data_IF_007055352314
#
_entry.id   IF_007055352314
#
_cell.length_a   1.000
_cell.length_b   1.000
_cell.length_c   1.000
_cell.angle_alpha   90.00
_cell.angle_beta   90.00
_cell.angle_gamma   90.00
#
_symmetry.space_group_name_H-M   'P 1'
#
loop_
_entity.id
_entity.type
_entity.pdbx_description
1 polymer ?
#
# COMPACT_ATOMS: atom_id res chain seq x y z
N UNK A 1 27.73 0.59 -7.00
CA UNK A 1 27.77 1.50 -6.11
C UNK A 1 27.78 2.83 -6.24
N UNK A 2 28.40 3.28 -7.10
CA UNK A 2 28.73 4.77 -7.13
C UNK A 2 27.62 5.43 -8.26
N UNK A 3 26.95 4.76 -9.10
CA UNK A 3 26.01 5.26 -9.86
C UNK A 3 24.61 4.98 -8.88
N UNK A 4 24.71 4.60 -8.32
CA UNK A 4 23.47 4.40 -7.09
C UNK A 4 23.43 5.62 -6.41
N UNK A 5 24.63 6.17 -5.56
CA UNK A 5 24.94 7.00 -4.70
C UNK A 5 24.15 8.44 -5.44
N UNK A 6 24.99 8.43 -6.70
CA UNK A 6 24.86 9.62 -7.05
C UNK A 6 23.36 9.74 -7.57
N UNK A 7 22.17 8.24 -7.38
CA UNK A 7 21.13 8.90 -8.62
C UNK A 7 20.19 9.16 -6.94
N UNK A 8 20.98 8.67 -5.68
CA UNK A 8 20.09 9.36 -4.83
C UNK A 8 20.55 10.63 -4.36
N UNK A 9 21.51 11.54 -4.36
CA UNK A 9 22.02 12.29 -4.38
C UNK A 9 20.74 13.22 -5.36
N UNK A 10 20.70 13.00 -6.63
CA UNK A 10 19.72 13.61 -7.62
C UNK A 10 18.30 13.68 -7.08
N UNK A 11 18.00 12.47 -6.88
CA UNK A 11 16.41 12.19 -6.27
C UNK A 11 16.11 13.66 -4.99
N UNK A 12 17.22 13.51 -3.93
CA UNK A 12 17.24 14.35 -2.47
C UNK A 12 17.08 15.67 -3.18
N UNK A 13 18.09 15.87 -4.20
CA UNK A 13 18.40 16.96 -4.92
C UNK A 13 17.01 17.69 -5.23
N UNK A 14 16.32 17.05 -6.24
CA UNK A 14 14.99 17.20 -7.00
C UNK A 14 14.04 17.76 -5.68
N UNK A 15 13.88 16.50 -4.96
CA UNK A 15 12.81 16.46 -3.59
C UNK A 15 13.15 17.63 -2.90
N UNK A 16 14.04 18.22 -2.39
CA UNK A 16 14.18 19.71 -1.67
C UNK A 16 13.75 20.63 -2.16
N UNK A 17 14.04 20.56 -3.53
CA UNK A 17 13.49 21.85 -4.40
C UNK A 17 12.11 22.11 -4.19
N UNK A 18 10.98 21.20 -4.17
CA UNK A 18 9.84 21.27 -4.27
C UNK A 18 9.28 22.05 -2.91
N UNK A 19 7.78 22.88 -3.38
CA UNK A 19 7.22 23.14 -2.30
C UNK A 19 6.68 21.99 -1.21
N UNK A 20 6.24 22.08 -0.50
CA UNK A 20 5.72 21.12 0.85
C UNK A 20 5.10 20.62 0.45
N UNK A 21 3.39 20.86 -0.75
CA UNK A 21 2.38 20.09 -1.48
C UNK A 21 3.07 19.33 -2.28
N UNK A 22 3.84 19.61 -2.85
CA UNK A 22 4.40 18.84 -3.99
C UNK A 22 5.21 17.76 -3.06
N UNK A 23 5.81 17.48 -2.34
CA UNK A 23 6.93 16.90 -1.37
C UNK A 23 5.58 15.84 -1.00
N UNK A 24 4.44 16.20 -0.19
CA UNK A 24 3.02 15.22 0.06
C UNK A 24 3.20 14.69 -1.14
N UNK A 25 2.48 15.05 -2.32
CA UNK A 25 2.05 14.04 -3.27
C UNK A 25 2.95 13.30 -3.92
N UNK A 26 4.37 13.46 -3.60
CA UNK A 26 5.55 12.44 -4.15
C UNK A 26 5.38 11.08 -2.89
N UNK A 27 5.24 11.70 -1.40
CA UNK A 27 5.02 10.53 -0.93
C UNK A 27 4.21 9.54 -1.02
N UNK A 28 2.73 10.63 -1.03
CA UNK A 28 1.60 9.84 -1.58
C UNK A 28 1.72 8.78 -2.43
N UNK A 29 2.82 9.28 -3.88
CA UNK A 29 2.38 8.23 -4.80
C UNK A 29 3.93 7.18 -4.56
N UNK A 30 4.63 8.03 -3.80
CA UNK A 30 5.40 6.35 -3.54
C UNK A 30 4.74 5.44 -2.50
N UNK A 31 3.87 5.65 -1.49
CA UNK A 31 3.14 4.75 -0.78
C UNK A 31 1.97 3.81 -1.80
N UNK A 32 0.95 4.62 -2.29
CA UNK A 32 0.46 3.60 -3.41
C UNK A 32 1.36 3.11 -4.11
N UNK A 33 2.37 3.16 -4.91
CA UNK A 33 3.22 2.39 -5.38
C UNK A 33 3.71 1.27 -4.48
N UNK A 34 3.99 1.30 -3.07
CA UNK A 34 4.42 0.45 -2.26
C UNK A 34 3.22 -0.62 -2.05
N UNK A 35 2.15 -0.31 -2.16
CA UNK A 35 0.49 -0.52 -1.34
C UNK A 35 0.65 -1.73 -3.21
N UNK A 36 0.85 -1.06 -4.53
CA UNK A 36 0.93 -1.42 -5.50
C UNK A 36 1.76 -2.83 -5.92
N UNK A 37 2.82 -2.92 -5.31
CA UNK A 37 3.96 -3.75 -5.37
C UNK A 37 4.07 -4.35 -4.18
N UNK A 38 2.84 -4.54 -3.31
CA UNK A 38 2.29 -5.52 -2.21
C UNK A 38 1.27 -6.26 -2.78
N UNK A 39 1.59 -7.21 -3.98
CA UNK A 39 0.56 -7.56 -4.46
C UNK A 39 0.33 -8.42 -3.46
N UNK A 40 0.68 -9.48 -2.42
CA UNK A 40 0.53 -10.18 -1.42
C UNK A 40 -0.73 -9.45 -0.64
N UNK A 41 -0.67 -8.30 -0.55
CA UNK A 41 -1.98 -7.97 0.33
C UNK A 41 -2.95 -7.16 -0.68
N UNK A 42 -2.65 -7.30 -2.18
CA UNK A 42 -3.84 -6.71 -2.46
C UNK A 42 -4.46 -8.49 -2.99
N UNK A 43 -3.90 -9.19 -3.04
CA UNK A 43 -4.74 -10.60 -3.05
C UNK A 43 -5.36 -11.29 -1.91
N UNK A 44 -5.16 -10.75 -0.35
CA UNK A 44 -5.62 -10.93 0.61
C UNK A 44 -6.85 -10.28 0.68
N UNK A 45 -6.58 -8.94 0.29
CA UNK A 45 -7.93 -7.91 0.00
C UNK A 45 -8.71 -8.48 -0.68
N UNK A 46 -8.54 -8.91 -2.35
CA UNK A 46 -9.23 -9.22 -2.74
C UNK A 46 -9.83 -10.87 -2.41
N UNK A 47 -9.05 -11.54 -1.75
CA UNK A 47 -9.75 -12.77 -1.58
C UNK A 47 -10.78 -12.56 -0.20
N UNK A 48 -10.24 -12.02 0.83
CA UNK A 48 -11.32 -11.44 1.54
C UNK A 48 -13.04 -10.97 1.58
N UNK A 49 -12.37 -10.17 0.53
CA UNK A 49 -13.76 -9.21 -0.11
C UNK A 49 -14.53 -10.47 -0.92
N UNK A 50 -14.03 -11.43 -1.74
CA UNK A 50 -14.98 -12.48 -2.46
C UNK A 50 -15.68 -13.43 -1.14
N UNK A 51 -14.59 -14.07 0.08
CA UNK A 51 -15.21 -14.44 0.82
C UNK A 51 -16.63 -13.86 1.31
N UNK A 52 -16.16 -12.87 1.99
CA UNK A 52 -17.76 -12.01 2.40
C UNK A 52 -18.66 -11.69 1.64
N UNK A 53 -18.38 -11.49 0.58
CA UNK A 53 -19.57 -11.65 -0.34
C UNK A 53 -20.12 -12.87 -0.59
N UNK A 54 -20.09 -14.02 -0.30
CA UNK A 54 -20.28 -15.29 -0.11
C UNK A 54 -20.76 -15.34 1.06
N UNK A 55 -20.21 -14.89 1.99
CA UNK A 55 -21.11 -15.18 3.50
C UNK A 55 -22.23 -14.54 3.85
N UNK A 56 -22.21 -13.44 2.74
CA UNK A 56 -23.72 -12.45 2.72
C UNK A 56 -24.54 -13.36 2.43
N UNK A 57 -24.57 -13.75 0.74
CA UNK A 57 -25.20 -14.87 0.43
C UNK A 57 -25.67 -15.88 1.19
N UNK A 58 -24.73 -16.28 1.85
CA UNK A 58 -25.82 -17.51 2.76
C UNK A 58 -25.96 -17.25 4.22
N UNK A 59 -25.95 -15.91 4.25
CA UNK A 59 -26.58 -15.50 5.69
C UNK A 59 -25.25 -16.23 6.89
N UNK A 60 -24.17 -15.85 6.23
CA UNK A 60 -23.61 -16.31 7.37
C UNK A 60 -22.60 -14.82 8.24
N UNK A 61 -22.03 -15.42 9.29
CA UNK A 61 -21.18 -13.86 10.25
C UNK A 61 -20.10 -13.48 9.17
N UNK A 62 -19.94 -11.98 9.18
CA UNK A 62 -18.35 -11.43 9.04
C UNK A 62 -17.55 -11.92 10.13
N UNK A 63 -16.26 -11.93 9.07
CA UNK A 63 -15.08 -11.40 10.21
C UNK A 63 -15.15 -10.34 10.50
N UNK A 64 -14.78 -9.97 11.64
CA UNK A 64 -14.44 -8.70 12.54
C UNK A 64 -12.93 -7.79 11.69
N UNK A 65 -13.30 -6.79 12.12
CA UNK A 65 -11.53 -6.30 11.86
C UNK A 65 -10.27 -6.48 12.33
N UNK A 66 -10.66 -6.76 13.54
CA UNK A 66 -9.51 -7.18 14.82
C UNK A 66 -9.63 -8.76 14.06
N UNK A 67 -10.00 -9.58 13.77
CA UNK A 67 -10.03 -10.68 13.01
C UNK A 67 -9.41 -11.23 11.84
N UNK A 68 -9.15 -9.94 10.83
CA UNK A 68 -8.74 -9.99 9.69
C UNK A 68 -7.55 -9.35 9.86
N UNK A 69 -7.29 -8.43 10.83
CA UNK A 69 -5.96 -7.94 11.15
C UNK A 69 -5.01 -8.87 12.05
N UNK A 70 -5.38 -9.96 12.77
CA UNK A 70 -4.51 -11.44 13.26
C UNK A 70 -4.17 -12.05 11.77
N UNK A 71 -5.12 -11.98 11.12
CA UNK A 71 -4.76 -12.87 9.79
C UNK A 71 -3.62 -12.48 9.22
N UNK A 72 -3.39 -10.95 8.88
CA UNK A 72 -2.62 -10.73 8.27
C UNK A 72 -1.03 -10.43 8.84
N UNK A 73 -1.26 -10.22 9.95
CA UNK A 73 0.28 -9.60 10.93
C UNK A 73 1.28 -11.10 11.19
#
# INVERSE_FOLDING_TARGET
MEQTARLNELIIKGIKQLSDREKQEVLNFIEFLRIKEDQSFIEYVNRRTQEAIEAKKKGQAFSSLEELQKEYA
#
